data_IF_196830861800
#
_entry.id   IF_196830861800
#
_cell.length_a   1.000
_cell.length_b   1.000
_cell.length_c   1.000
_cell.angle_alpha   90.00
_cell.angle_beta   90.00
_cell.angle_gamma   90.00
#
_symmetry.space_group_name_H-M   'P 1'
#
loop_
_entity.id
_entity.type
_entity.pdbx_description
1 polymer ?
#
# COMPACT_ATOMS: atom_id res chain seq x y z
N UNK A 1 -27.62 18.93 2.10
CA UNK A 1 -26.37 19.37 1.14
C UNK A 1 -25.14 19.74 1.80
N UNK A 2 -24.67 18.93 2.65
CA UNK A 2 -23.13 19.54 3.21
C UNK A 2 -21.68 19.57 1.96
N UNK A 3 -21.65 21.01 2.22
CA UNK A 3 -20.38 21.30 1.17
C UNK A 3 -18.96 20.12 1.66
N UNK A 4 -18.42 19.23 0.94
CA UNK A 4 -17.70 18.32 0.66
C UNK A 4 -16.52 19.56 0.93
N UNK A 5 -15.97 19.55 2.38
CA UNK A 5 -14.88 20.37 2.19
C UNK A 5 -13.76 19.26 1.42
N UNK A 6 -13.27 20.00 0.11
CA UNK A 6 -12.37 19.37 -0.91
C UNK A 6 -11.30 20.64 0.03
N UNK A 7 -10.29 19.63 0.99
CA UNK A 7 -9.05 19.80 1.42
C UNK A 7 -8.05 20.57 0.16
N UNK A 8 -7.65 21.84 0.58
CA UNK A 8 -6.99 22.49 -1.00
C UNK A 8 -5.76 21.60 -1.05
N UNK A 9 -5.32 20.75 -2.45
CA UNK A 9 -4.16 20.56 -2.50
C UNK A 9 -3.12 20.88 -2.20
N UNK A 10 -2.21 19.77 -1.51
CA UNK A 10 -0.68 20.49 -0.90
C UNK A 10 0.10 21.58 -1.94
N UNK A 11 0.38 22.61 -1.44
CA UNK A 11 1.24 23.57 -2.78
C UNK A 11 2.29 23.38 -2.50
N UNK A 12 3.03 23.06 -3.29
CA UNK A 12 4.56 23.38 -3.75
C UNK A 12 5.20 24.00 -2.57
N UNK A 13 6.52 23.58 -1.73
CA UNK A 13 7.24 24.25 -0.88
C UNK A 13 7.52 25.33 -1.61
N UNK A 14 8.48 25.56 -2.25
CA UNK A 14 8.74 26.61 -3.61
C UNK A 14 7.84 27.33 -4.12
N UNK A 15 5.85 27.04 -4.05
CA UNK A 15 5.35 28.06 -4.42
C UNK A 15 5.14 28.98 -3.28
N UNK A 16 4.33 28.09 -1.80
CA UNK A 16 4.82 28.46 -1.13
C UNK A 16 5.51 29.88 -0.39
N UNK A 17 6.61 29.84 -0.90
CA UNK A 17 7.71 30.59 -0.30
C UNK A 17 7.92 31.77 -1.28
N UNK A 18 8.19 31.72 -2.41
CA UNK A 18 7.76 32.81 -3.14
C UNK A 18 6.39 33.38 -2.95
N UNK A 19 5.15 32.92 -2.76
CA UNK A 19 4.00 33.84 -2.68
C UNK A 19 4.62 34.32 -1.49
N UNK A 20 5.24 33.66 -0.11
CA UNK A 20 5.07 34.58 0.57
C UNK A 20 6.17 35.47 1.12
N UNK A 21 6.95 35.01 0.38
CA UNK A 21 8.37 36.42 -0.16
C UNK A 21 8.24 37.44 -0.97
N UNK A 22 7.61 37.06 -1.92
CA UNK A 22 7.49 37.95 -2.80
C UNK A 22 6.24 38.95 -3.21
N UNK A 23 5.16 38.70 -2.60
CA UNK A 23 4.02 38.92 -2.12
C UNK A 23 3.88 39.70 -0.71
N UNK A 24 4.52 39.59 0.27
CA UNK A 24 4.42 40.63 1.68
C UNK A 24 3.66 39.60 2.30
N UNK A 25 3.74 38.36 2.53
CA UNK A 25 2.67 38.04 3.06
C UNK A 25 1.25 37.91 3.03
N UNK A 26 0.53 38.53 2.19
CA UNK A 26 -0.91 38.67 1.86
C UNK A 26 -1.37 37.15 1.19
N UNK A 27 -2.27 36.77 1.71
CA UNK A 27 -2.51 35.49 1.40
C UNK A 27 -3.54 35.85 0.04
N UNK A 28 -2.58 35.34 -1.14
CA UNK A 28 -2.69 35.53 -2.48
C UNK A 28 -3.01 33.32 -2.72
N UNK A 29 -4.46 32.67 -2.52
CA UNK A 29 -4.16 31.44 -2.71
C UNK A 29 -4.13 31.35 -4.40
N UNK A 30 -4.71 32.25 -5.40
CA UNK A 30 -4.35 32.04 -6.56
C UNK A 30 -3.51 32.39 -6.79
N UNK A 31 -2.71 33.30 -6.11
CA UNK A 31 -1.03 33.12 -7.10
C UNK A 31 -0.29 32.28 -6.96
N UNK A 32 -0.51 31.31 -5.50
CA UNK A 32 0.09 30.61 -5.36
C UNK A 32 -0.09 29.06 -6.35
N UNK A 33 -1.31 29.36 -6.37
CA UNK A 33 -2.28 28.30 -7.36
C UNK A 33 -1.27 28.46 -8.64
N UNK A 34 -1.44 29.37 -9.24
CA UNK A 34 -0.77 29.59 -10.47
C UNK A 34 0.55 28.87 -10.13
N UNK A 35 1.40 29.78 -9.77
CA UNK A 35 3.03 29.40 -9.10
C UNK A 35 3.32 28.02 -9.16
N UNK A 36 2.08 27.69 -8.78
CA UNK A 36 2.43 25.93 -8.01
C UNK A 36 2.14 24.90 -9.36
N UNK A 37 1.12 25.71 -10.43
CA UNK A 37 0.57 24.74 -11.47
C UNK A 37 1.79 24.98 -12.89
N UNK A 38 2.34 26.07 -12.48
CA UNK A 38 3.85 26.52 -13.42
C UNK A 38 5.06 25.65 -13.17
N UNK A 39 5.09 25.37 -12.09
CA UNK A 39 6.32 24.47 -11.20
C UNK A 39 5.80 23.10 -11.33
N UNK A 40 4.53 22.54 -11.50
CA UNK A 40 4.44 21.37 -11.44
C UNK A 40 4.27 20.97 -12.61
N UNK A 41 5.74 20.91 -13.62
CA UNK A 41 5.72 20.45 -14.69
C UNK A 41 6.22 18.91 -14.45
N UNK A 42 5.25 18.29 -13.30
CA UNK A 42 5.47 16.91 -13.06
C UNK A 42 5.17 15.59 -14.05
N UNK A 43 6.16 15.25 -14.65
CA UNK A 43 6.20 14.14 -15.45
C UNK A 43 4.80 13.18 -15.02
N UNK A 44 3.72 12.98 -16.05
CA UNK A 44 2.68 12.07 -16.27
C UNK A 44 3.81 10.61 -15.65
N UNK A 45 4.93 10.19 -15.53
CA UNK A 45 5.74 9.10 -15.29
C UNK A 45 5.51 8.96 -13.08
N UNK A 46 5.54 9.70 -12.77
CA UNK A 46 5.34 10.05 -11.11
C UNK A 46 3.85 9.08 -10.81
N UNK A 47 3.95 8.08 -10.67
CA UNK A 47 2.52 7.40 -9.96
C UNK A 47 3.10 7.16 -8.34
N UNK A 48 1.95 6.93 -7.60
CA UNK A 48 2.86 6.43 -5.80
C UNK A 48 3.36 5.42 -5.60
N UNK A 49 3.15 4.38 -6.38
CA UNK A 49 4.12 3.24 -6.54
C UNK A 49 5.49 3.71 -6.84
N UNK A 50 5.81 4.59 -7.91
CA UNK A 50 6.77 4.61 -8.46
C UNK A 50 7.88 5.64 -7.62
N UNK A 51 6.74 6.84 -7.31
CA UNK A 51 7.36 7.21 -6.20
C UNK A 51 7.88 7.39 -4.88
N UNK A 52 7.53 6.46 -4.36
CA UNK A 52 7.53 5.66 -3.09
C UNK A 52 8.53 4.48 -3.06
N UNK A 53 8.55 3.77 -4.17
CA UNK A 53 9.40 2.88 -4.42
C UNK A 53 11.16 3.51 -4.07
N UNK A 54 11.20 5.19 -4.84
CA UNK A 54 12.16 5.61 -5.19
C UNK A 54 12.78 6.29 -4.20
N UNK A 55 11.48 7.00 -3.34
CA UNK A 55 11.77 7.69 -2.16
C UNK A 55 11.69 7.61 -1.08
N UNK A 56 10.29 6.75 -0.52
CA UNK A 56 9.71 6.07 0.63
C UNK A 56 9.32 7.42 1.71
N UNK A 57 8.72 8.11 0.52
CA UNK A 57 8.27 9.51 1.48
C UNK A 57 6.32 9.54 1.12
N UNK A 58 6.22 9.68 2.33
CA UNK A 58 4.80 9.72 2.89
C UNK A 58 4.31 11.19 2.24
N UNK A 59 5.11 12.19 2.11
CA UNK A 59 4.88 13.44 1.93
C UNK A 59 4.31 13.58 0.27
N UNK A 60 5.75 13.24 -0.43
CA UNK A 60 5.90 13.05 -2.03
C UNK A 60 4.11 12.31 -2.11
N UNK A 61 4.31 11.21 -1.65
CA UNK A 61 3.19 10.51 -2.30
C UNK A 61 1.65 10.82 -2.04
N UNK A 62 1.23 11.81 -0.89
CA UNK A 62 0.35 12.47 -0.43
C UNK A 62 0.33 14.00 -1.51
N UNK A 63 1.44 14.21 -1.94
CA UNK A 63 1.41 15.32 -2.95
C UNK A 63 0.80 14.86 -4.42
N UNK A 64 1.11 13.58 -4.96
CA UNK A 64 0.70 13.31 -6.18
C UNK A 64 -0.61 13.02 -6.20
N UNK A 65 -1.05 11.97 -4.73
CA UNK A 65 -2.61 11.76 -4.42
C UNK A 65 -3.41 13.15 -4.77
N UNK A 66 -3.21 14.04 -3.94
CA UNK A 66 -3.89 15.58 -4.11
C UNK A 66 -3.94 15.85 -5.53
N UNK A 67 -2.92 15.74 -6.50
CA UNK A 67 -3.12 15.96 -7.54
C UNK A 67 -4.11 15.15 -9.13
N UNK A 68 -4.05 13.56 -8.32
CA UNK A 68 -4.83 12.51 -8.88
C UNK A 68 -5.59 11.90 -8.04
N UNK A 69 -7.02 12.45 -8.34
CA UNK A 69 -8.04 12.47 -7.64
C UNK A 69 -8.92 11.06 -7.99
N UNK A 70 -9.15 10.13 -6.81
CA UNK A 70 -9.72 8.37 -6.98
C UNK A 70 -10.48 8.68 -8.08
N UNK A 71 -11.54 9.41 -8.32
CA UNK A 71 -12.52 9.45 -9.14
C UNK A 71 -12.10 9.87 -10.48
N UNK A 72 -11.26 10.62 -10.48
CA UNK A 72 -10.74 9.64 -12.01
C UNK A 72 -10.05 9.21 -12.58
N UNK A 73 -9.58 8.33 -11.43
CA UNK A 73 -8.99 6.92 -11.90
C UNK A 73 -9.64 6.09 -12.44
N UNK A 74 -9.16 5.27 -13.67
CA UNK A 74 -9.82 3.74 -13.81
C UNK A 74 -10.26 2.82 -12.84
N UNK A 75 -10.80 1.96 -12.76
CA UNK A 75 -10.90 1.29 -11.75
C UNK A 75 -10.00 0.02 -11.36
N UNK A 76 -9.36 -0.69 -12.97
CA UNK A 76 -8.44 -1.17 -12.84
C UNK A 76 -7.14 -1.02 -12.80
N UNK A 77 -6.87 0.62 -13.03
CA UNK A 77 -5.76 0.91 -12.40
C UNK A 77 -5.69 1.62 -11.03
N UNK A 78 -6.68 2.08 -10.21
CA UNK A 78 -6.54 2.08 -9.09
C UNK A 78 -6.19 0.91 -8.19
N UNK A 79 -7.09 -0.55 -8.62
CA UNK A 79 -6.63 -1.84 -8.22
C UNK A 79 -5.06 -1.54 -8.17
N UNK A 80 -4.52 -1.90 -9.31
CA UNK A 80 -3.01 -1.98 -9.71
C UNK A 80 -2.42 -1.19 -9.00
N UNK A 81 -2.81 0.31 -8.82
CA UNK A 81 -2.01 1.53 -7.72
C UNK A 81 -2.04 1.13 -6.61
N UNK A 82 -3.00 0.60 -5.81
CA UNK A 82 -2.83 0.37 -4.97
C UNK A 82 -2.03 -1.04 -4.24
N UNK A 83 -2.13 -2.15 -4.98
CA UNK A 83 -1.26 -3.06 -5.09
C UNK A 83 0.26 -2.65 -5.08
N UNK A 84 0.38 -2.26 -6.33
CA UNK A 84 2.10 -1.71 -6.27
C UNK A 84 2.60 -1.02 -5.18
N UNK A 85 1.79 0.28 -4.95
CA UNK A 85 2.01 0.87 -3.73
C UNK A 85 2.58 0.26 -2.26
N UNK A 86 1.16 -0.47 -2.27
CA UNK A 86 1.31 -1.48 -0.76
C UNK A 86 2.11 -2.34 -0.41
N UNK A 87 2.80 -3.05 -1.48
CA UNK A 87 3.82 -3.91 -1.26
C UNK A 87 5.26 -3.03 -0.87
N UNK A 88 5.50 -1.69 -1.80
CA UNK A 88 6.96 -1.17 -1.44
C UNK A 88 6.44 -0.07 -0.25
N UNK A 89 5.28 0.16 0.66
CA UNK A 89 5.43 0.37 1.85
C UNK A 89 5.34 -0.50 2.99
N UNK A 90 4.55 -1.79 2.70
CA UNK A 90 4.55 -2.87 3.42
C UNK A 90 6.19 -3.72 3.28
N UNK A 91 6.89 -3.73 2.57
CA UNK A 91 8.24 -3.90 2.39
C UNK A 91 9.01 -3.56 3.55
N UNK A 92 8.57 -2.09 3.69
CA UNK A 92 9.65 -0.99 4.51
C UNK A 92 9.39 -0.90 5.74
N UNK A 93 8.11 -1.88 6.48
CA UNK A 93 7.65 -1.36 7.74
C UNK A 93 6.58 -0.19 7.90
N UNK A 94 6.34 0.44 6.86
CA UNK A 94 5.73 1.89 6.89
C UNK A 94 4.45 1.77 6.96
N UNK A 95 3.72 1.35 8.10
CA UNK A 95 2.43 1.45 8.69
C UNK A 95 1.55 3.03 8.54
N UNK A 96 2.36 4.13 9.02
CA UNK A 96 1.81 5.17 8.57
C UNK A 96 1.46 5.65 7.29
N UNK A 97 2.49 5.32 6.18
CA UNK A 97 1.90 5.60 5.07
C UNK A 97 0.96 4.29 4.48
N UNK A 98 1.27 3.36 4.97
CA UNK A 98 0.34 1.79 4.57
C UNK A 98 -1.37 2.47 5.25
N UNK A 99 -1.36 3.29 6.23
CA UNK A 99 -2.88 3.61 7.06
C UNK A 99 -3.66 5.00 6.11
N UNK A 100 -2.38 5.46 5.78
CA UNK A 100 -3.05 6.42 4.53
C UNK A 100 -3.27 6.08 3.34
N UNK A 101 -2.83 5.45 2.48
CA UNK A 101 -2.63 4.86 1.51
C UNK A 101 -4.21 4.26 1.90
N UNK A 102 -4.69 3.14 2.45
CA UNK A 102 -5.51 1.98 2.44
C UNK A 102 -6.76 2.70 3.03
N UNK A 103 -6.55 3.67 3.73
CA UNK A 103 -7.71 4.19 5.09
C UNK A 103 -8.53 5.90 4.34
N UNK A 104 -7.85 6.19 3.97
CA UNK A 104 -7.75 7.65 3.59
C UNK A 104 -7.95 7.67 1.78
N UNK A 105 -7.02 7.09 0.63
CA UNK A 105 -6.77 7.27 -0.63
C UNK A 105 -7.51 5.69 -1.00
N UNK A 106 -7.44 5.17 -1.11
CA UNK A 106 -7.85 3.57 -1.22
C UNK A 106 -8.94 2.74 -0.90
N UNK A 107 -10.18 2.86 -0.09
CA UNK A 107 -10.46 2.44 0.83
C UNK A 107 -11.28 0.97 0.14
N UNK A 108 -11.64 0.74 -0.89
CA UNK A 108 -12.26 -0.54 -1.42
C UNK A 108 -11.59 -1.52 -1.99
N UNK A 109 -10.46 -1.29 -2.39
CA UNK A 109 -9.08 -1.80 -3.06
C UNK A 109 -8.81 -3.35 -2.15
N UNK A 110 -8.62 -4.36 -2.56
CA UNK A 110 -7.89 -5.69 -2.08
C UNK A 110 -6.84 -5.80 -1.92
N UNK A 111 -6.21 -5.96 -0.44
CA UNK A 111 -4.60 -6.41 0.25
C UNK A 111 -3.89 -6.93 -0.45
N UNK A 112 -3.82 -7.92 -1.09
CA UNK A 112 -3.25 -8.87 -1.49
C UNK A 112 -1.99 -8.93 -1.67
N UNK A 113 -1.05 -7.92 -2.18
CA UNK A 113 -0.24 -7.66 -2.13
C UNK A 113 0.68 -6.77 -0.83
N UNK A 114 -0.39 -6.37 0.22
CA UNK A 114 0.49 -5.56 1.55
C UNK A 114 0.62 -6.60 2.44
N UNK A 115 0.00 -7.57 2.25
CA UNK A 115 -0.21 -9.16 3.21
C UNK A 115 1.28 -10.03 2.87
N UNK A 116 1.22 -10.42 1.59
CA UNK A 116 2.25 -11.06 1.41
C UNK A 116 3.69 -10.11 2.09
N UNK A 117 3.64 -9.06 1.32
CA UNK A 117 5.16 -8.06 1.53
C UNK A 117 5.51 -7.48 2.74
N UNK A 118 4.74 -7.54 3.67
CA UNK A 118 4.45 -7.61 5.21
C UNK A 118 4.89 -8.82 5.89
N UNK A 119 4.44 -9.92 5.46
CA UNK A 119 4.76 -11.12 6.02
C UNK A 119 6.37 -11.44 5.59
N UNK A 120 6.75 -11.50 3.92
CA UNK A 120 8.36 -11.73 3.98
C UNK A 120 9.23 -10.54 3.89
N UNK A 121 8.99 -9.66 4.53
CA UNK A 121 9.56 -8.68 5.23
C UNK A 121 9.39 -8.61 6.44
N UNK A 122 8.92 -9.52 7.42
CA UNK A 122 8.95 -9.41 9.13
C UNK A 122 8.23 -8.85 9.31
N UNK A 123 7.36 -7.36 8.83
CA UNK A 123 6.76 -6.61 9.68
C UNK A 123 5.11 -7.08 9.80
N UNK A 124 5.23 -7.62 11.31
CA UNK A 124 4.24 -8.51 12.08
C UNK A 124 3.13 -7.20 12.52
N UNK A 125 3.79 -6.12 12.76
CA UNK A 125 3.17 -4.89 13.14
C UNK A 125 2.02 -4.78 12.09
N UNK A 126 2.24 -4.46 10.73
CA UNK A 126 1.10 -4.62 9.69
C UNK A 126 0.56 -5.61 9.19
N UNK A 127 1.10 -7.16 9.83
CA UNK A 127 -0.01 -8.05 9.65
C UNK A 127 -0.88 -8.01 10.66
N UNK A 128 -0.92 -7.17 12.12
CA UNK A 128 -1.69 -7.26 13.21
C UNK A 128 -2.50 -6.50 12.42
N UNK A 129 -2.18 -4.71 12.05
CA UNK A 129 -3.19 -4.18 11.98
C UNK A 129 -3.70 -4.28 10.99
N UNK A 130 -3.51 -5.14 9.22
CA UNK A 130 -4.04 -5.75 8.45
C UNK A 130 -5.50 -6.35 9.00
N UNK A 131 -4.85 -7.81 9.92
CA UNK A 131 -5.79 -8.24 10.51
C UNK A 131 -6.76 -7.98 11.17
N UNK A 132 -6.73 -7.17 12.17
CA UNK A 132 -7.43 -5.98 13.04
C UNK A 132 -8.64 -6.12 12.31
N UNK A 133 -8.35 -4.93 11.17
CA UNK A 133 -8.82 -3.88 10.80
C UNK A 133 -9.40 -3.90 9.32
N UNK A 134 -8.57 -4.36 8.32
CA UNK A 134 -8.86 -4.85 7.48
C UNK A 134 -8.81 -6.26 6.88
N UNK A 135 -9.28 -7.42 7.41
CA UNK A 135 -9.52 -8.55 7.59
C UNK A 135 -10.19 -9.07 6.34
N UNK A 136 -11.21 -8.89 6.32
CA UNK A 136 -12.17 -8.96 4.87
C UNK A 136 -11.62 -8.35 3.14
N UNK A 137 -10.97 -7.48 3.48
CA UNK A 137 -10.20 -6.85 2.04
C UNK A 137 -8.89 -8.02 1.64
N UNK A 138 -8.63 -8.42 2.80
CA UNK A 138 -7.57 -9.90 2.61
C UNK A 138 -7.37 -11.19 2.05
N UNK A 139 -6.89 -10.97 1.31
CA UNK A 139 -6.91 -12.98 0.53
C UNK A 139 -6.45 -13.67 1.48
N UNK A 140 -6.05 -14.45 2.66
CA UNK A 140 -5.33 -14.92 3.48
C UNK A 140 -5.15 -16.58 2.96
N UNK A 141 -4.34 -16.45 1.80
CA UNK A 141 -4.14 -17.92 1.25
C UNK A 141 -3.25 -18.99 0.96
N UNK A 142 -2.19 -18.54 2.06
CA UNK A 142 -0.83 -19.52 2.59
C UNK A 142 -0.16 -18.49 2.01
N UNK A 143 0.09 -17.26 1.35
CA UNK A 143 1.06 -17.24 0.20
C UNK A 143 2.17 -16.52 1.47
N UNK A 144 1.25 -15.71 1.99
CA UNK A 144 2.08 -15.07 2.99
C UNK A 144 3.07 -15.67 3.58
N UNK A 145 2.36 -17.15 4.32
CA UNK A 145 3.32 -18.09 5.16
C UNK A 145 4.43 -18.52 3.81
N UNK A 146 4.12 -18.58 2.85
CA UNK A 146 5.00 -19.13 2.09
C UNK A 146 6.31 -17.73 1.62
N UNK A 147 6.24 -17.06 1.86
CA UNK A 147 6.79 -15.37 2.04
C UNK A 147 7.56 -15.54 3.37
N UNK A 148 7.22 -15.43 4.40
CA UNK A 148 7.30 -15.17 6.06
C UNK A 148 8.51 -16.54 5.99
N UNK A 149 8.44 -18.12 5.38
CA UNK A 149 9.28 -18.54 5.41
C UNK A 149 10.39 -18.87 4.45
N UNK A 150 10.36 -18.36 3.12
CA UNK A 150 11.08 -18.18 2.06
C UNK A 150 12.37 -17.28 2.44
N UNK A 151 11.68 -16.03 3.26
CA UNK A 151 13.01 -15.04 3.18
C UNK A 151 13.36 -15.36 5.19
N UNK A 152 12.74 -16.27 5.90
CA UNK A 152 13.00 -16.94 7.19
C UNK A 152 13.13 -15.60 8.42
N UNK A 153 11.41 -15.35 8.08
CA UNK A 153 10.69 -14.51 9.47
C UNK A 153 10.32 -15.06 10.34
N UNK A 154 10.65 -15.61 11.08
CA UNK A 154 10.54 -16.44 12.14
C UNK A 154 9.03 -15.69 12.83
N UNK A 155 9.28 -14.50 13.25
CA UNK A 155 8.18 -14.40 13.79
C UNK A 155 6.64 -13.85 12.92
N UNK A 156 7.31 -13.45 11.77
CA UNK A 156 5.67 -13.41 10.93
C UNK A 156 5.27 -14.97 11.37
N UNK A 157 6.13 -15.85 11.06
CA UNK A 157 5.22 -17.58 10.83
C UNK A 157 4.81 -17.71 11.96
N UNK A 158 5.23 -17.31 13.13
CA UNK A 158 4.66 -17.84 14.05
C UNK A 158 3.48 -17.38 14.49
N UNK A 159 3.35 -15.62 14.13
CA UNK A 159 1.93 -14.91 13.96
C UNK A 159 1.37 -15.53 13.33
N UNK A 160 1.40 -16.20 11.93
CA UNK A 160 0.73 -16.78 10.66
C UNK A 160 0.13 -18.32 11.07
N UNK A 161 0.79 -18.83 11.98
CA UNK A 161 0.64 -19.89 12.58
C UNK A 161 -0.71 -19.38 13.93
N UNK A 162 -1.06 -18.85 14.68
CA UNK A 162 -1.82 -18.50 16.01
C UNK A 162 -3.17 -17.39 14.92
N UNK A 163 -3.05 -16.82 14.13
CA UNK A 163 -4.17 -16.22 12.97
C UNK A 163 -3.93 -17.07 11.77
N UNK A 164 -4.82 -17.68 11.87
CA UNK A 164 -4.87 -18.36 10.34
C UNK A 164 -6.29 -17.61 9.62
N UNK A 165 -5.88 -17.89 8.42
CA UNK A 165 -7.59 -17.37 7.38
C UNK A 165 -8.55 -18.34 7.80
N UNK A 166 -9.57 -17.57 8.22
CA UNK A 166 -10.55 -17.92 7.67
C UNK A 166 -10.97 -19.50 6.71
N UNK A 167 -10.94 -20.63 7.28
CA UNK A 167 -10.49 -21.98 6.27
C UNK A 167 -11.32 -21.48 4.95
N UNK A 168 -10.60 -21.40 3.94
CA UNK A 168 -11.40 -21.63 3.20
C UNK A 168 -11.62 -23.36 2.49
N UNK A 169 -12.99 -22.87 2.48
CA UNK A 169 -14.20 -24.64 2.56
C UNK A 169 -13.34 -25.14 1.49
N UNK A 170 -11.94 -25.92 1.74
CA UNK A 170 -11.61 -27.34 1.23
C UNK A 170 -11.73 -28.27 2.40
N UNK A 171 -13.68 -29.04 1.87
CA UNK A 171 -13.65 -30.34 2.48
C UNK A 171 -12.55 -31.02 2.50
N UNK A 172 -12.19 -31.31 3.23
CA UNK A 172 -11.77 -33.43 3.55
C UNK A 172 -11.63 -34.20 1.85
N UNK A 173 -11.19 -34.21 1.36
CA UNK A 173 -11.58 -35.26 0.20
C UNK A 173 -9.90 -35.99 -0.04
N UNK A 174 -9.85 -36.83 0.51
CA UNK A 174 -9.37 -38.20 -0.30
C UNK A 174 -7.88 -37.91 -0.43
N UNK A 175 -7.16 -39.66 0.34
CA UNK A 175 -5.70 -40.31 0.48
C UNK A 175 -5.36 -40.42 -1.42
N UNK A 176 -4.34 -40.53 -1.43
CA UNK A 176 -3.51 -41.40 -2.38
C UNK A 176 -3.47 -40.86 -3.86
N UNK A 177 -1.71 -39.98 -4.37
CA UNK A 177 -1.53 -40.99 -5.02
C UNK A 177 -0.07 -40.85 -5.16
N UNK A 178 0.81 -41.83 -5.43
CA UNK A 178 2.10 -41.42 -5.02
C UNK A 178 3.29 -41.46 -6.46
N UNK A 179 4.24 -41.09 -5.85
CA UNK A 179 5.63 -41.13 -7.15
C UNK A 179 5.58 -39.67 -7.61
N UNK A 180 6.61 -38.83 -7.90
CA UNK A 180 7.66 -38.96 -8.34
C UNK A 180 8.53 -37.90 -7.94
N UNK A 181 9.84 -37.68 -8.14
CA UNK A 181 10.93 -36.58 -7.18
C UNK A 181 11.24 -36.08 -8.74
N UNK A 182 10.71 -34.57 -8.64
CA UNK A 182 11.18 -33.37 -9.98
C UNK A 182 12.07 -32.16 -8.42
N UNK A 183 12.82 -31.52 -8.95
CA UNK A 183 13.72 -31.00 -8.20
C UNK A 183 12.62 -29.58 -8.40
N UNK A 184 12.17 -28.57 -7.58
CA UNK A 184 11.91 -27.06 -7.76
C UNK A 184 11.53 -26.98 -5.82
N UNK A 185 12.01 -25.93 -5.21
CA UNK A 185 12.16 -25.42 -4.03
C UNK A 185 11.08 -24.68 -4.08
N UNK A 186 9.69 -25.23 -3.11
CA UNK A 186 8.75 -24.91 -2.78
C UNK A 186 8.47 -25.55 -1.01
N UNK A 187 8.12 -24.19 -0.57
CA UNK A 187 7.63 -24.85 0.95
C UNK A 187 6.80 -25.96 0.53
N UNK A 188 6.78 -27.07 1.12
CA UNK A 188 6.00 -27.96 1.68
C UNK A 188 6.37 -28.09 3.09
N UNK A 189 4.49 -27.62 3.74
CA UNK A 189 4.41 -27.08 4.92
C UNK A 189 4.70 -28.58 5.57
N UNK A 190 5.52 -28.50 6.42
CA UNK A 190 5.71 -29.53 7.87
C UNK A 190 5.37 -28.82 9.02
N UNK A 191 3.95 -29.32 9.49
CA UNK A 191 3.69 -28.76 10.91
C UNK A 191 3.74 -30.52 11.58
N UNK A 192 4.91 -30.42 12.32
CA UNK A 192 4.40 -31.21 13.92
C UNK A 192 4.07 -30.98 14.64
#
# INVERSE_FOLDING_TARGET
MSSTYAEDPPLNTAARLVARTCFGGNDLPNVARLLDEFLDAFSSKWTLARSYKRTGSLRLMQYIAAREPVERLDPFYRRWMLNATSWFVASRGDLPALRWLVEGYLPHERLSAAVYAAAANGHVEILEWLDKFHHERVDWNGIEMCGALDYGHDEAVQWLRVHPPPSSGVSEAGDAIGGQVGKSGGCALVVQ
#
